data_IF_864413728410
#
_entry.id   IF_864413728410
#
_cell.length_a   1.000
_cell.length_b   1.000
_cell.length_c   1.000
_cell.angle_alpha   90.00
_cell.angle_beta   90.00
_cell.angle_gamma   90.00
#
_symmetry.space_group_name_H-M   'P 1'
#
loop_
_entity.id
_entity.type
_entity.pdbx_description
1 polymer ?
#
# COMPACT_ATOMS: atom_id res chain seq x y z
N UNK A 1 -13.44 -19.39 -6.20
CA UNK A 1 -13.41 -17.60 -6.15
C UNK A 1 -13.98 -17.12 -5.01
N UNK A 2 -13.64 -16.14 -4.29
CA UNK A 2 -13.97 -15.80 -3.44
C UNK A 2 -15.12 -14.93 -4.00
N UNK A 3 -16.41 -14.38 -3.23
CA UNK A 3 -17.64 -13.99 -3.72
C UNK A 3 -17.86 -12.36 -2.32
N UNK A 4 -17.99 -11.62 -3.30
CA UNK A 4 -18.52 -10.28 -2.52
C UNK A 4 -19.56 -10.83 -1.78
N UNK A 5 -19.46 -10.12 -0.58
CA UNK A 5 -20.92 -10.46 1.06
C UNK A 5 -20.94 -9.04 1.01
N UNK A 6 -22.14 -8.91 1.83
CA UNK A 6 -22.71 -7.31 2.62
C UNK A 6 -21.57 -6.87 3.10
N UNK A 7 -21.16 -7.81 4.34
CA UNK A 7 -19.84 -7.46 5.19
C UNK A 7 -18.71 -7.13 4.16
N UNK A 8 -18.37 -7.71 3.04
CA UNK A 8 -17.12 -7.00 2.50
C UNK A 8 -17.18 -5.73 2.02
N UNK A 9 -18.37 -5.49 1.26
CA UNK A 9 -18.87 -4.17 1.12
C UNK A 9 -18.85 -3.31 2.25
N UNK A 10 -19.12 -3.89 3.28
CA UNK A 10 -19.06 -2.63 4.93
C UNK A 10 -17.93 -2.43 4.85
N UNK A 11 -16.76 -3.71 5.05
CA UNK A 11 -15.49 -3.38 5.34
C UNK A 11 -14.75 -2.62 4.22
N UNK A 12 -15.35 -2.49 3.17
CA UNK A 12 -14.48 -1.52 1.89
C UNK A 12 -14.51 -0.51 2.01
N UNK A 13 -15.81 0.19 2.61
CA UNK A 13 -16.21 1.67 2.68
C UNK A 13 -15.77 2.22 4.12
N UNK A 14 -15.08 1.47 5.03
CA UNK A 14 -14.59 1.69 6.66
C UNK A 14 -13.06 1.72 6.38
N UNK A 15 -12.62 0.89 5.47
CA UNK A 15 -11.19 0.89 4.76
C UNK A 15 -11.05 2.02 3.90
N UNK A 16 -12.08 2.58 2.99
CA UNK A 16 -11.85 3.96 2.19
C UNK A 16 -12.15 4.98 3.34
N UNK A 17 -12.76 4.93 4.55
CA UNK A 17 -12.61 6.31 4.84
C UNK A 17 -11.32 6.20 5.99
N UNK A 18 -11.17 5.28 6.51
CA UNK A 18 -9.34 4.91 6.83
C UNK A 18 -8.40 5.91 6.52
N UNK A 19 -8.29 5.45 4.99
CA UNK A 19 -7.39 5.88 4.15
C UNK A 19 -7.34 7.21 3.79
N UNK A 20 -8.84 7.81 3.50
CA UNK A 20 -8.69 8.94 3.51
C UNK A 20 -8.64 10.19 4.66
N UNK A 21 -8.74 9.32 5.82
CA UNK A 21 -8.77 10.49 6.98
C UNK A 21 -7.30 10.25 6.87
N UNK A 22 -6.48 9.41 6.88
CA UNK A 22 -4.96 9.28 7.04
C UNK A 22 -4.06 10.03 6.15
N UNK A 23 -4.81 10.37 4.98
CA UNK A 23 -4.30 11.06 4.08
C UNK A 23 -4.61 12.51 4.06
N UNK A 24 -5.28 13.04 4.66
CA UNK A 24 -6.30 14.35 5.35
C UNK A 24 -4.96 14.61 6.33
N UNK A 25 -4.54 14.12 6.93
CA UNK A 25 -3.42 14.61 7.60
C UNK A 25 -2.45 15.24 7.43
N UNK A 26 -2.39 16.16 8.20
CA UNK A 26 -0.99 17.69 8.29
C UNK A 26 -1.06 18.23 9.20
N UNK A 27 0.63 18.03 9.99
CA UNK A 27 1.51 17.01 9.45
C UNK A 27 0.83 15.72 10.14
N UNK A 28 1.12 14.42 9.12
CA UNK A 28 0.68 13.16 9.82
C UNK A 28 1.59 13.04 11.33
N UNK A 29 0.95 12.14 11.89
CA UNK A 29 2.26 11.71 13.28
C UNK A 29 2.93 11.05 13.14
N UNK A 30 4.16 11.29 13.73
CA UNK A 30 5.45 10.31 13.01
C UNK A 30 5.57 9.09 13.65
N UNK A 31 4.17 8.59 14.79
CA UNK A 31 4.84 6.74 15.35
C UNK A 31 5.94 7.03 16.17
N UNK A 32 5.76 5.34 16.87
CA UNK A 32 6.92 5.27 17.14
C UNK A 32 6.90 3.61 17.38
N UNK A 33 8.09 2.84 17.31
CA UNK A 33 8.65 1.62 17.49
C UNK A 33 8.03 0.75 18.95
N UNK A 34 7.15 0.09 19.59
CA UNK A 34 6.95 -0.19 20.52
C UNK A 34 7.85 -1.68 20.68
N UNK A 35 7.88 -2.40 22.07
CA UNK A 35 8.44 -3.22 21.92
C UNK A 35 7.57 -4.50 21.87
N UNK A 36 8.11 -5.41 21.51
CA UNK A 36 7.27 -6.74 21.12
C UNK A 36 6.35 -7.47 21.91
N UNK A 37 6.80 -7.74 23.55
CA UNK A 37 5.97 -7.64 24.69
C UNK A 37 5.06 -7.18 25.12
N UNK A 38 5.37 -5.30 24.75
CA UNK A 38 3.84 -4.30 24.56
C UNK A 38 2.74 -4.59 23.11
N UNK A 39 3.48 -4.72 22.48
CA UNK A 39 2.82 -5.32 21.23
C UNK A 39 1.67 -6.40 21.34
N UNK A 40 2.21 -7.32 22.13
CA UNK A 40 1.46 -8.85 22.25
C UNK A 40 0.79 -8.72 23.37
N UNK A 41 0.69 -7.59 23.92
CA UNK A 41 -0.08 -7.46 24.84
C UNK A 41 -1.20 -6.79 24.46
N UNK A 42 -1.32 -5.83 23.60
CA UNK A 42 -2.35 -5.17 23.47
C UNK A 42 -2.73 -5.26 21.90
N UNK A 43 -2.36 -6.15 21.31
CA UNK A 43 -2.91 -6.87 19.77
C UNK A 43 -3.22 -8.27 20.03
N UNK A 44 -2.71 -9.32 21.04
CA UNK A 44 -2.30 -10.85 21.29
C UNK A 44 -3.13 -11.54 20.18
N UNK A 45 -3.23 -13.02 20.10
CA UNK A 45 -2.85 -13.76 18.72
C UNK A 45 -3.78 -12.95 17.99
N UNK A 46 -3.43 -12.65 16.55
CA UNK A 46 -4.23 -12.05 15.63
C UNK A 46 -4.54 -12.99 14.31
N UNK A 47 -3.96 -14.26 14.47
CA UNK A 47 -4.38 -15.64 13.96
C UNK A 47 -5.18 -16.94 14.82
N UNK A 48 -5.89 -17.39 13.95
CA UNK A 48 -7.10 -18.28 14.90
C UNK A 48 -8.27 -19.07 13.36
N UNK A 49 -8.16 -20.19 14.06
CA UNK A 49 -9.24 -21.20 12.99
C UNK A 49 -10.51 -20.16 12.79
N UNK A 50 -11.04 -19.31 13.78
CA UNK A 50 -12.05 -18.82 13.54
C UNK A 50 -12.24 -17.45 12.70
N UNK A 51 -10.97 -16.70 12.79
CA UNK A 51 -10.62 -15.62 12.45
C UNK A 51 -10.79 -14.29 13.57
N UNK A 52 -10.51 -13.34 13.37
CA UNK A 52 -11.21 -12.02 13.89
C UNK A 52 -12.15 -11.32 13.13
N UNK A 53 -12.77 -11.85 11.64
CA UNK A 53 -13.38 -10.49 10.92
C UNK A 53 -12.55 -9.17 10.67
N UNK A 54 -13.17 -8.75 9.23
CA UNK A 54 -12.50 -7.56 9.12
C UNK A 54 -12.91 -6.37 10.26
N UNK A 55 -13.72 -6.12 10.66
CA UNK A 55 -13.94 -4.78 11.37
C UNK A 55 -13.18 -4.78 12.70
N UNK A 56 -12.86 -5.83 13.15
CA UNK A 56 -12.05 -6.39 14.41
C UNK A 56 -10.26 -6.37 13.75
N UNK A 57 -10.31 -6.64 12.67
CA UNK A 57 -9.22 -6.21 12.12
C UNK A 57 -8.25 -5.28 11.78
N UNK A 58 -8.97 -4.25 11.50
CA UNK A 58 -9.16 -3.10 10.88
C UNK A 58 -8.89 -2.25 12.32
N UNK A 59 -9.79 -2.45 13.51
CA UNK A 59 -9.71 -1.79 14.52
C UNK A 59 -8.21 -1.83 14.83
N UNK A 60 -8.00 -3.24 14.78
CA UNK A 60 -6.45 -3.66 15.36
C UNK A 60 -5.09 -2.61 14.68
N UNK A 61 -5.24 -2.94 13.92
CA UNK A 61 -4.56 -2.09 12.96
C UNK A 61 -4.31 -0.69 13.08
N UNK A 62 -5.69 0.17 13.10
CA UNK A 62 -5.48 1.66 13.47
C UNK A 62 -5.25 1.38 14.82
N UNK A 63 -5.66 1.06 15.86
CA UNK A 63 -5.62 1.66 16.97
C UNK A 63 -3.85 1.16 17.54
N UNK A 64 -3.29 -0.13 17.26
CA UNK A 64 -2.29 -0.46 17.75
C UNK A 64 -1.03 -0.80 16.97
N UNK A 65 -1.62 -1.37 15.37
CA UNK A 65 -0.32 -1.72 14.95
C UNK A 65 0.13 -0.44 14.32
N UNK A 66 -1.05 0.44 13.57
CA UNK A 66 -0.57 1.46 12.41
C UNK A 66 0.58 3.08 13.57
N UNK A 67 0.04 3.06 14.78
CA UNK A 67 0.80 4.05 16.09
C UNK A 67 2.16 3.35 16.25
N UNK A 68 2.26 2.08 16.03
CA UNK A 68 3.22 1.33 16.13
C UNK A 68 4.29 1.28 14.90
N UNK A 69 4.15 2.07 13.51
CA UNK A 69 4.88 1.72 13.03
C UNK A 69 5.16 3.21 12.28
N UNK A 70 6.52 3.68 12.21
CA UNK A 70 7.08 5.07 11.78
C UNK A 70 6.38 5.53 10.75
N UNK A 71 5.76 6.64 10.69
CA UNK A 71 5.47 7.35 8.96
C UNK A 71 6.34 7.71 8.91
N UNK A 72 7.38 6.92 7.31
CA UNK A 72 7.93 7.61 6.90
C UNK A 72 8.11 8.60 5.74
N UNK A 73 6.91 9.28 5.38
CA UNK A 73 6.12 10.54 4.56
C UNK A 73 6.20 12.05 5.78
N UNK A 74 6.34 11.50 7.38
CA UNK A 74 6.64 12.26 7.99
C UNK A 74 7.69 13.51 8.12
N UNK A 75 7.41 14.87 7.72
CA UNK A 75 8.06 16.06 7.44
C UNK A 75 9.42 15.94 8.03
N UNK A 76 9.37 15.48 9.81
CA UNK A 76 10.56 15.14 10.62
C UNK A 76 10.97 13.64 10.45
N UNK A 77 10.45 12.42 9.75
CA UNK A 77 11.39 11.62 9.29
C UNK A 77 12.53 11.96 8.67
N UNK A 78 14.12 11.96 9.20
CA UNK A 78 15.66 12.50 8.55
C UNK A 78 16.03 11.29 8.57
N UNK A 79 15.73 9.80 8.90
CA UNK A 79 16.52 8.77 8.98
C UNK A 79 16.44 7.79 7.89
N UNK A 80 17.13 6.76 7.56
CA UNK A 80 17.25 6.03 6.60
C UNK A 80 16.69 6.53 5.09
N UNK A 81 15.59 5.52 4.34
CA UNK A 81 15.30 6.44 3.25
C UNK A 81 13.86 6.54 2.91
N UNK A 82 13.37 7.51 3.39
CA UNK A 82 12.10 8.83 2.92
C UNK A 82 11.15 7.83 2.09
N UNK A 83 9.86 8.12 2.29
CA UNK A 83 8.47 7.67 1.55
C UNK A 83 8.38 9.32 1.15
N UNK A 84 8.18 9.61 -0.22
CA UNK A 84 7.57 10.85 -0.80
C UNK A 84 6.57 10.74 -2.33
N UNK A 85 5.99 9.69 -1.85
CA UNK A 85 4.56 9.07 -3.05
C UNK A 85 3.53 10.47 -3.03
N UNK A 86 3.08 10.11 -4.30
CA UNK A 86 2.25 11.50 -4.38
C UNK A 86 1.07 10.85 -4.16
N UNK A 87 -0.34 11.60 -3.73
CA UNK A 87 -1.25 10.96 -3.40
C UNK A 87 -2.07 10.18 -3.99
N UNK A 88 -1.69 10.52 -6.09
CA UNK A 88 -2.08 10.55 -7.41
C UNK A 88 -1.50 8.71 -7.11
N UNK A 89 -0.23 8.56 -6.93
CA UNK A 89 0.67 7.11 -6.73
C UNK A 89 -0.19 5.94 -5.64
N UNK A 90 -0.40 6.28 -4.30
CA UNK A 90 -0.99 5.85 -3.57
C UNK A 90 -2.27 5.46 -3.65
N UNK A 91 -3.55 6.68 -4.33
CA UNK A 91 -4.57 5.71 -4.99
C UNK A 91 -4.84 5.19 -5.82
N UNK A 92 -3.94 5.58 -6.86
CA UNK A 92 -3.27 4.24 -8.36
C UNK A 92 -3.20 2.61 -7.36
N UNK A 93 -1.80 2.66 -6.78
CA UNK A 93 -1.99 1.41 -5.81
C UNK A 93 -3.13 0.34 -5.52
N UNK A 94 -4.06 0.85 -5.12
CA UNK A 94 -5.28 0.69 -4.35
C UNK A 94 -5.60 0.11 -6.10
N UNK A 95 -6.25 0.66 -6.92
CA UNK A 95 -6.69 0.39 -8.51
C UNK A 95 -5.91 -0.79 -8.96
N UNK A 96 -4.48 -0.93 -8.78
CA UNK A 96 -3.72 -2.10 -9.53
C UNK A 96 -4.03 -3.43 -8.58
N UNK A 97 -3.90 -2.88 -7.40
CA UNK A 97 -4.02 -4.11 -6.44
C UNK A 97 -5.49 -4.69 -6.33
N UNK A 98 -6.41 -3.88 -6.68
CA UNK A 98 -8.04 -4.20 -6.75
C UNK A 98 -8.11 -5.25 -8.14
N UNK A 99 -6.98 -4.32 -9.24
CA UNK A 99 -7.86 -5.16 -10.32
C UNK A 99 -6.83 -6.54 -10.76
N UNK A 100 -6.20 -7.09 -9.79
CA UNK A 100 -5.01 -8.35 -10.11
C UNK A 100 -4.58 -8.37 -11.37
N UNK A 101 -4.18 -7.57 -11.72
CA UNK A 101 -3.69 -7.89 -13.22
C UNK A 101 -2.16 -8.67 -13.27
N UNK A 102 -2.33 -9.70 -14.27
CA UNK A 102 -1.02 -10.48 -14.28
C UNK A 102 -0.23 -9.62 -15.83
N UNK A 103 0.99 -9.41 -15.52
CA UNK A 103 2.06 -8.70 -16.81
C UNK A 103 2.82 -10.09 -17.23
N UNK A 104 2.62 -11.22 -16.81
CA UNK A 104 3.31 -12.06 -17.35
C UNK A 104 3.98 -12.12 -18.75
N UNK A 105 2.79 -11.94 -19.50
CA UNK A 105 2.76 -12.25 -20.79
C UNK A 105 1.84 -10.76 -21.64
N UNK A 106 2.45 -10.88 -22.83
CA UNK A 106 1.39 -9.66 -24.12
C UNK A 106 -0.35 -10.10 -23.71
N UNK A 107 -0.22 -11.20 -23.92
CA UNK A 107 -2.11 -12.10 -24.02
C UNK A 107 -2.60 -11.68 -22.83
N UNK A 108 -2.28 -11.64 -21.37
CA UNK A 108 -3.05 -11.16 -20.62
C UNK A 108 -2.64 -10.10 -19.85
N UNK A 109 -1.73 -9.14 -20.42
CA UNK A 109 -1.18 -7.83 -19.55
C UNK A 109 -1.22 -6.88 -20.73
N UNK A 110 -1.42 -6.74 -21.51
CA UNK A 110 -0.95 -5.82 -22.88
C UNK A 110 -1.34 -4.46 -22.42
N UNK A 111 -2.38 -4.28 -21.98
CA UNK A 111 -2.60 -2.62 -21.22
C UNK A 111 -1.68 -2.40 -20.21
N UNK A 112 -1.48 -2.97 -19.43
CA UNK A 112 -0.61 -3.04 -18.24
C UNK A 112 0.99 -2.66 -18.86
N UNK A 113 1.23 -3.48 -19.85
CA UNK A 113 2.64 -4.14 -20.79
C UNK A 113 2.92 -2.89 -21.40
N UNK A 114 1.86 -2.18 -22.01
CA UNK A 114 2.00 -1.16 -23.17
C UNK A 114 2.51 0.55 -22.10
N UNK A 115 1.53 0.89 -20.98
CA UNK A 115 1.77 1.68 -20.13
C UNK A 115 3.45 1.71 -19.20
N UNK A 116 3.63 0.28 -18.56
CA UNK A 116 4.87 0.27 -18.47
C UNK A 116 6.43 0.50 -19.33
N UNK A 117 5.78 0.40 -20.40
CA UNK A 117 6.85 0.13 -21.43
C UNK A 117 7.24 1.83 -22.03
N UNK A 118 6.37 2.76 -21.90
CA UNK A 118 6.03 3.82 -22.07
C UNK A 118 7.02 4.84 -20.89
N UNK A 119 6.21 4.59 -19.82
CA UNK A 119 7.60 4.81 -18.52
C UNK A 119 8.88 4.53 -18.11
N UNK A 120 8.80 3.30 -18.85
CA UNK A 120 10.65 2.60 -18.92
C UNK A 120 10.90 3.06 -19.90
N UNK A 121 10.70 3.63 -21.63
CA UNK A 121 11.29 4.88 -22.35
C UNK A 121 11.72 6.00 -22.10
N UNK A 122 10.57 6.36 -21.33
CA UNK A 122 10.65 7.56 -20.64
C UNK A 122 11.85 7.84 -19.62
N UNK A 123 12.17 7.50 -18.85
CA UNK A 123 13.18 6.96 -17.64
C UNK A 123 14.56 6.93 -18.39
N UNK A 124 14.78 5.83 -19.69
CA UNK A 124 15.82 5.59 -19.81
C UNK A 124 16.03 7.18 -20.74
N UNK A 125 15.51 7.75 -21.43
CA UNK A 125 15.38 9.15 -21.86
C UNK A 125 15.83 10.16 -20.77
N UNK A 126 15.41 10.34 -19.63
CA UNK A 126 16.00 10.58 -19.04
C UNK A 126 16.88 10.60 -18.23
N UNK A 127 17.65 9.13 -18.38
CA UNK A 127 18.80 8.98 -17.86
C UNK A 127 20.02 9.27 -19.06
N UNK A 128 19.64 9.69 -19.92
CA UNK A 128 20.61 9.61 -21.00
C UNK A 128 20.80 8.18 -21.75
N UNK A 129 19.98 7.14 -21.54
CA UNK A 129 20.26 5.66 -22.20
C UNK A 129 19.99 5.61 -23.70
N UNK A 130 21.00 4.59 -24.45
CA UNK A 130 20.67 5.17 -25.90
C UNK A 130 19.32 4.43 -25.99
N UNK A 131 19.03 4.95 -27.49
CA UNK A 131 17.42 4.74 -28.14
C UNK A 131 17.20 2.83 -28.14
N UNK A 132 16.24 2.15 -27.32
CA UNK A 132 16.66 1.02 -27.57
C UNK A 132 16.65 -0.08 -26.31
N UNK A 133 17.14 1.40 -24.87
CA UNK A 133 17.45 0.33 -23.39
C UNK A 133 16.06 0.32 -23.39
N UNK A 134 15.96 -1.11 -22.57
CA UNK A 134 14.61 -1.41 -22.32
C UNK A 134 15.23 -1.77 -20.63
N UNK A 135 13.88 -1.88 -20.02
CA UNK A 135 13.96 -2.55 -18.89
C UNK A 135 12.84 -3.38 -18.14
N UNK A 136 12.43 -3.54 -16.80
CA UNK A 136 11.86 -4.14 -15.98
C UNK A 136 11.40 -3.72 -14.76
N UNK A 137 10.05 -3.36 -14.23
CA UNK A 137 9.63 -3.00 -12.68
C UNK A 137 9.99 -4.23 -12.52
N UNK A 138 10.82 -4.08 -11.03
CA UNK A 138 10.96 -5.02 -9.93
C UNK A 138 10.02 -4.58 -8.67
N UNK A 139 10.05 -5.59 -8.05
CA UNK A 139 9.23 -5.59 -6.68
C UNK A 139 10.23 -5.68 -5.51
#
# INVERSE_FOLDING_TARGET
MHQSSDETRALREKIFEYVRTRMDYDPIPLDYPKPEQELFAQAGLTLSEEGMGGDNALRLYEEVLAPATISTDHPGFVSFIPNAATEAASLFDLVVSTSSIYGGSWLEGAGAIFAENQVLTWFASEVGLPKGAGGAFVQ
#
